data_IF_662574776640
#
_entry.id   IF_662574776640
#
_cell.length_a   1.000
_cell.length_b   1.000
_cell.length_c   1.000
_cell.angle_alpha   90.00
_cell.angle_beta   90.00
_cell.angle_gamma   90.00
#
_symmetry.space_group_name_H-M   'P 1'
#
loop_
_entity.id
_entity.type
_entity.pdbx_description
1 polymer ?
#
# COMPACT_ATOMS: atom_id res chain seq x y z
N UNK A 1 -19.24 96.48 -28.81
CA UNK A 1 -19.10 95.09 -29.06
C UNK A 1 -17.50 95.43 -28.14
N UNK A 2 -17.78 94.97 -26.45
CA UNK A 2 -16.35 94.52 -26.02
C UNK A 2 -16.99 93.92 -24.77
N UNK A 3 -16.33 92.94 -23.92
CA UNK A 3 -16.24 92.72 -22.02
C UNK A 3 -17.06 92.43 -21.75
N UNK A 4 -16.99 91.31 -21.20
CA UNK A 4 -17.72 90.78 -19.91
C UNK A 4 -17.33 89.39 -20.28
N UNK A 5 -16.77 88.27 -19.19
CA UNK A 5 -16.69 88.34 -17.85
C UNK A 5 -16.09 87.16 -17.35
N UNK A 6 -15.28 86.86 -16.23
CA UNK A 6 -14.83 86.26 -15.47
C UNK A 6 -15.88 85.01 -15.19
N UNK A 7 -15.12 83.47 -15.39
CA UNK A 7 -15.52 82.76 -14.34
C UNK A 7 -14.63 81.95 -14.26
N UNK A 8 -14.54 80.75 -13.15
CA UNK A 8 -13.81 79.77 -12.31
C UNK A 8 -14.57 78.51 -12.99
N UNK A 9 -13.88 77.16 -12.57
CA UNK A 9 -14.44 76.26 -12.93
C UNK A 9 -13.42 74.56 -13.46
N UNK A 10 -13.58 73.85 -11.97
CA UNK A 10 -12.98 72.69 -11.25
C UNK A 10 -11.96 71.70 -12.01
N UNK A 11 -11.19 71.61 -10.70
CA UNK A 11 -10.22 70.18 -10.66
C UNK A 11 -10.62 68.55 -11.24
N UNK A 12 -10.45 68.29 -12.34
CA UNK A 12 -10.40 66.77 -12.12
C UNK A 12 -9.27 65.76 -12.70
N UNK A 13 -8.86 64.99 -11.49
CA UNK A 13 -7.94 64.65 -11.65
C UNK A 13 -7.39 62.97 -12.35
N UNK A 14 -6.58 63.35 -13.17
CA UNK A 14 -6.49 61.60 -14.20
C UNK A 14 -4.88 61.10 -13.46
N UNK A 15 -5.29 59.68 -13.05
CA UNK A 15 -4.20 58.67 -13.00
C UNK A 15 -3.09 58.87 -13.76
N UNK A 16 -2.01 58.56 -13.47
CA UNK A 16 -0.65 58.23 -14.36
C UNK A 16 -0.61 56.35 -13.89
N UNK A 17 -0.97 55.53 -14.79
CA UNK A 17 -0.27 54.02 -15.28
C UNK A 17 0.78 54.10 -15.70
N UNK A 18 1.70 53.39 -14.33
CA UNK A 18 2.93 53.66 -14.69
C UNK A 18 3.07 51.87 -15.44
N UNK A 19 3.82 51.56 -16.50
CA UNK A 19 3.60 50.16 -17.19
C UNK A 19 5.37 49.36 -16.20
N UNK A 20 4.56 49.18 -15.09
CA UNK A 20 5.49 48.04 -14.51
C UNK A 20 6.30 46.84 -15.15
N UNK A 21 7.37 46.26 -16.15
CA UNK A 21 7.83 44.72 -16.06
C UNK A 21 8.65 44.12 -14.68
N UNK A 22 7.81 43.21 -14.39
CA UNK A 22 8.57 42.03 -13.91
C UNK A 22 8.37 40.87 -13.81
N UNK A 23 9.18 39.92 -14.05
CA UNK A 23 9.03 38.21 -13.85
C UNK A 23 7.76 37.66 -13.55
N UNK A 24 7.51 37.03 -15.37
CA UNK A 24 6.42 35.68 -15.07
C UNK A 24 7.21 34.51 -14.35
N UNK A 25 6.77 34.18 -13.09
CA UNK A 25 7.20 33.35 -12.07
C UNK A 25 7.18 31.85 -13.33
N UNK A 26 7.86 31.57 -13.81
CA UNK A 26 7.49 29.76 -14.29
C UNK A 26 7.30 29.34 -13.58
N UNK A 27 6.80 28.27 -13.08
CA UNK A 27 6.90 26.90 -12.19
C UNK A 27 8.20 26.50 -12.58
N UNK A 28 9.26 26.72 -11.34
CA UNK A 28 10.41 25.58 -11.27
C UNK A 28 10.11 24.42 -11.91
N UNK A 29 10.85 23.42 -12.89
CA UNK A 29 10.49 21.95 -13.13
C UNK A 29 11.02 22.00 -11.67
N UNK A 30 10.57 20.76 -11.07
CA UNK A 30 11.12 20.74 -9.94
C UNK A 30 11.96 19.29 -10.23
N UNK A 31 13.70 19.94 -10.26
CA UNK A 31 14.71 19.54 -10.44
C UNK A 31 14.86 18.19 -10.05
N UNK A 32 15.29 16.71 -10.56
CA UNK A 32 14.77 15.40 -9.96
C UNK A 32 16.42 15.28 -9.37
N UNK A 33 16.85 16.39 -8.66
CA UNK A 33 17.94 15.73 -7.81
C UNK A 33 17.93 14.87 -7.50
N UNK A 34 19.48 14.31 -7.38
CA UNK A 34 19.43 12.87 -6.50
C UNK A 34 19.45 13.08 -4.81
N UNK A 35 19.48 13.73 -4.65
CA UNK A 35 19.29 13.99 -3.44
C UNK A 35 18.03 13.74 -2.66
N UNK A 36 16.96 14.03 -3.68
CA UNK A 36 15.32 13.36 -3.54
C UNK A 36 15.05 12.44 -3.52
N UNK A 37 16.43 11.64 -3.58
CA UNK A 37 16.90 9.70 -3.62
C UNK A 37 16.89 8.97 -2.11
N UNK A 38 17.34 10.07 -1.16
CA UNK A 38 17.70 9.42 0.03
C UNK A 38 17.36 9.60 1.44
N UNK A 39 17.50 8.90 2.20
CA UNK A 39 16.89 8.40 3.23
C UNK A 39 16.59 9.40 4.27
N UNK A 40 16.84 10.40 3.93
CA UNK A 40 17.03 12.04 5.04
C UNK A 40 15.76 12.18 5.72
N UNK A 41 15.93 12.50 7.04
CA UNK A 41 14.35 13.49 7.66
C UNK A 41 13.72 14.27 6.63
N UNK A 42 14.26 15.09 6.14
CA UNK A 42 13.62 16.05 5.29
C UNK A 42 12.83 15.59 4.06
N UNK A 43 13.55 14.46 3.50
CA UNK A 43 12.75 13.75 2.11
C UNK A 43 11.36 13.15 2.96
N UNK A 44 11.63 12.34 4.04
CA UNK A 44 10.70 11.72 4.39
C UNK A 44 9.51 12.91 4.71
N UNK A 45 9.76 13.61 5.31
CA UNK A 45 8.75 14.25 5.94
C UNK A 45 8.11 15.05 4.48
N UNK A 46 8.82 15.55 3.66
CA UNK A 46 8.26 16.57 2.33
C UNK A 46 6.93 14.89 1.76
N UNK A 47 7.23 13.47 1.66
CA UNK A 47 6.38 12.36 1.45
C UNK A 47 5.46 12.10 2.24
N UNK A 48 5.60 12.62 3.66
CA UNK A 48 4.20 12.22 4.55
C UNK A 48 3.46 13.64 4.08
N UNK A 49 3.88 14.63 4.53
CA UNK A 49 2.67 15.75 3.51
C UNK A 49 2.17 14.94 2.45
N UNK A 50 3.03 14.64 1.11
CA UNK A 50 2.38 14.56 -0.11
C UNK A 50 1.05 13.71 0.30
N UNK A 51 1.47 12.46 1.32
CA UNK A 51 0.45 11.11 1.89
C UNK A 51 -0.88 11.95 2.39
N UNK A 52 -0.39 12.96 3.31
CA UNK A 52 -1.09 13.30 3.90
C UNK A 52 -2.43 14.52 3.11
N UNK A 53 -2.20 15.21 2.47
CA UNK A 53 -2.74 15.54 1.48
C UNK A 53 -3.37 14.79 0.29
N UNK A 54 -3.51 13.48 0.45
CA UNK A 54 -4.05 12.88 -0.89
C UNK A 54 -5.48 12.29 -0.18
N UNK A 55 -6.36 12.59 -0.97
CA UNK A 55 -7.80 12.19 -0.32
C UNK A 55 -8.09 11.15 -0.55
N UNK A 56 -7.03 9.69 -1.55
CA UNK A 56 -7.16 8.15 -0.93
C UNK A 56 -6.78 8.28 0.49
N UNK A 57 -5.55 8.56 1.05
CA UNK A 57 -5.39 8.02 2.31
C UNK A 57 -6.71 8.60 3.56
N UNK A 58 -7.67 9.58 3.50
CA UNK A 58 -8.84 8.84 4.10
C UNK A 58 -9.43 8.01 4.51
N UNK A 59 -9.32 6.95 3.46
CA UNK A 59 -9.85 5.31 3.58
C UNK A 59 -9.25 4.47 4.55
N UNK A 60 -7.97 5.15 5.14
CA UNK A 60 -6.63 3.91 5.43
C UNK A 60 -6.20 4.82 6.86
N UNK A 61 -7.24 5.86 7.47
CA UNK A 61 -6.61 5.96 8.70
C UNK A 61 -7.20 5.54 9.52
N UNK A 62 -6.90 5.55 10.76
CA UNK A 62 -7.27 4.49 11.91
C UNK A 62 -8.95 5.54 12.82
N UNK A 63 -9.58 4.32 12.78
CA UNK A 63 -11.00 4.24 12.83
C UNK A 63 -11.33 4.25 14.63
N UNK A 64 -10.72 3.51 15.26
CA UNK A 64 -10.24 3.15 16.61
C UNK A 64 -9.33 3.60 17.56
N UNK A 65 -9.21 3.71 19.13
CA UNK A 65 -8.60 3.91 20.04
C UNK A 65 -7.48 2.91 20.07
N UNK A 66 -7.50 1.34 19.43
CA UNK A 66 -7.21 0.36 20.13
C UNK A 66 -5.48 0.53 19.12
N UNK A 67 -4.48 0.21 20.34
CA UNK A 67 -3.15 0.17 20.07
C UNK A 67 -2.79 -1.12 18.91
N UNK A 68 -4.01 -1.94 18.34
CA UNK A 68 -3.77 -2.58 17.29
C UNK A 68 -4.54 -1.77 15.75
N UNK A 69 -4.37 -0.59 16.15
CA UNK A 69 -5.14 0.35 14.74
C UNK A 69 -4.12 1.14 14.39
N UNK A 70 -3.20 0.78 14.01
CA UNK A 70 -2.00 1.46 13.18
C UNK A 70 -2.64 2.09 11.86
N UNK A 71 -2.20 3.18 11.24
CA UNK A 71 -2.01 3.67 10.23
C UNK A 71 -0.68 3.51 9.02
N UNK A 72 0.45 3.22 9.58
CA UNK A 72 1.35 2.83 9.10
C UNK A 72 1.71 2.06 8.19
N UNK A 73 1.96 2.13 7.06
CA UNK A 73 2.07 1.50 5.83
C UNK A 73 3.77 1.11 5.40
N UNK A 74 4.02 -0.59 5.26
CA UNK A 74 5.50 -0.66 4.85
C UNK A 74 5.40 -1.48 3.89
N UNK A 75 6.62 -1.17 2.85
CA UNK A 75 6.81 -1.69 1.54
C UNK A 75 7.73 -2.59 1.38
N UNK A 76 7.95 -3.62 0.63
CA UNK A 76 8.27 -4.74 0.57
C UNK A 76 8.96 -5.35 -0.30
N UNK A 77 10.31 -5.57 -0.41
CA UNK A 77 10.86 -6.49 -1.93
C UNK A 77 11.30 -7.95 -1.29
N UNK A 78 10.89 -9.15 -2.17
CA UNK A 78 11.16 -10.41 -2.04
C UNK A 78 12.59 -10.77 -2.35
N UNK A 79 13.28 -11.35 -1.52
CA UNK A 79 14.60 -11.97 -1.67
C UNK A 79 14.63 -12.71 -3.22
N UNK A 80 13.40 -13.68 -3.32
CA UNK A 80 13.30 -14.84 -4.50
C UNK A 80 12.98 -13.59 -5.76
N UNK A 81 13.90 -14.02 -6.65
CA UNK A 81 13.67 -13.29 -7.92
C UNK A 81 12.40 -14.05 -8.46
N UNK A 82 11.48 -13.10 -9.68
CA UNK A 82 10.35 -13.42 -10.02
C UNK A 82 11.34 -14.61 -11.75
N UNK A 83 10.93 -15.69 -11.97
CA UNK A 83 11.54 -16.43 -12.81
C UNK A 83 10.21 -16.27 -13.96
N UNK A 84 10.57 -16.38 -14.99
CA UNK A 84 9.80 -16.36 -16.59
C UNK A 84 8.71 -15.75 -16.51
N UNK A 85 7.47 -16.15 -16.83
CA UNK A 85 6.10 -15.24 -16.74
C UNK A 85 5.20 -15.77 -15.06
N UNK A 86 6.50 -15.91 -14.05
CA UNK A 86 5.32 -15.58 -13.05
C UNK A 86 4.68 -14.29 -12.37
N UNK A 87 3.89 -15.02 -12.12
CA UNK A 87 2.71 -13.35 -11.70
C UNK A 87 3.12 -13.08 -10.09
N UNK A 88 3.41 -11.58 -9.99
CA UNK A 88 3.48 -10.57 -8.82
C UNK A 88 2.54 -11.06 -7.80
N UNK A 89 1.36 -11.84 -7.81
CA UNK A 89 0.31 -12.06 -7.49
C UNK A 89 0.47 -13.60 -6.99
N UNK A 90 1.25 -14.41 -7.67
CA UNK A 90 1.62 -15.28 -6.86
C UNK A 90 2.25 -15.78 -5.28
N UNK A 91 1.39 -15.22 -4.92
CA UNK A 91 2.72 -15.32 -3.00
C UNK A 91 2.90 -16.53 -2.77
N UNK A 92 3.25 -16.71 -1.71
CA UNK A 92 4.09 -17.64 -1.14
C UNK A 92 3.06 -18.23 -0.09
N UNK A 93 3.05 -20.02 0.05
CA UNK A 93 2.11 -20.63 0.31
C UNK A 93 1.65 -20.27 1.99
N UNK A 94 2.34 -19.91 2.44
CA UNK A 94 2.47 -19.68 4.23
C UNK A 94 1.70 -17.89 3.82
N UNK A 95 0.84 -18.02 5.10
CA UNK A 95 -0.11 -16.58 5.10
C UNK A 95 0.35 -15.53 5.87
N UNK A 96 1.72 -15.87 6.82
CA UNK A 96 2.37 -14.45 7.53
C UNK A 96 3.93 -14.63 6.71
N UNK A 97 4.38 -13.72 6.13
CA UNK A 97 5.53 -13.62 4.91
C UNK A 97 6.59 -14.20 5.51
N UNK A 98 7.59 -15.03 5.48
CA UNK A 98 8.96 -15.54 5.99
C UNK A 98 10.07 -14.67 6.80
N UNK A 99 10.24 -14.93 7.99
CA UNK A 99 11.19 -13.34 7.89
C UNK A 99 12.93 -13.92 7.28
N UNK A 100 13.20 -12.88 6.53
CA UNK A 100 14.61 -13.59 5.84
C UNK A 100 13.89 -13.52 4.18
N UNK A 101 12.63 -13.77 3.43
CA UNK A 101 12.14 -14.25 2.53
C UNK A 101 11.66 -12.54 2.15
N UNK A 102 11.60 -11.44 2.50
CA UNK A 102 11.32 -10.04 2.17
C UNK A 102 11.82 -9.37 2.54
N UNK A 103 12.18 -7.99 2.37
CA UNK A 103 13.03 -7.21 2.84
C UNK A 103 12.15 -6.02 2.76
N UNK A 104 12.57 -5.24 4.27
CA UNK A 104 11.85 -4.04 3.98
C UNK A 104 12.51 -2.73 3.14
N UNK A 105 11.77 -2.02 2.57
CA UNK A 105 12.37 -1.04 2.01
C UNK A 105 12.63 0.78 2.80
N UNK A 106 13.63 1.64 2.37
CA UNK A 106 13.40 2.47 3.35
C UNK A 106 12.26 3.25 3.81
N UNK A 107 12.47 3.75 5.22
CA UNK A 107 11.13 4.74 5.15
C UNK A 107 10.57 5.52 4.05
N UNK A 108 11.82 6.59 3.39
CA UNK A 108 11.71 7.22 2.30
C UNK A 108 11.26 6.43 1.12
N UNK A 109 11.99 5.46 0.84
CA UNK A 109 10.99 4.21 -0.28
C UNK A 109 9.78 3.88 -0.03
N UNK A 110 9.41 3.43 1.00
CA UNK A 110 8.32 3.18 1.21
C UNK A 110 7.07 4.03 1.15
N UNK A 111 7.41 5.38 1.89
CA UNK A 111 6.67 6.51 1.61
C UNK A 111 6.23 7.43 -0.24
N UNK A 112 7.35 7.19 -0.42
CA UNK A 112 7.68 7.22 -2.23
C UNK A 112 6.41 6.02 -3.11
N UNK A 113 6.50 4.60 -2.77
CA UNK A 113 5.93 3.77 -3.74
C UNK A 113 4.14 4.36 -2.62
N UNK A 114 4.09 4.41 -1.48
CA UNK A 114 2.65 4.64 -0.88
C UNK A 114 1.73 5.92 -1.61
N UNK A 115 2.83 7.17 -1.36
CA UNK A 115 2.14 8.26 -1.84
C UNK A 115 1.75 8.29 -3.46
N UNK A 116 2.35 7.29 -3.97
CA UNK A 116 2.30 6.77 -5.68
C UNK A 116 1.28 5.57 -6.06
N UNK A 117 1.17 5.02 -5.02
CA UNK A 117 0.33 4.03 -5.06
C UNK A 117 -1.27 4.86 -4.45
N UNK A 118 -1.28 5.43 -3.23
CA UNK A 118 -2.17 6.48 -3.15
C UNK A 118 -3.08 7.36 -4.33
N UNK A 119 -2.43 8.00 -5.25
CA UNK A 119 -2.82 8.45 -6.28
C UNK A 119 -3.41 7.69 -7.40
N UNK A 120 -3.25 6.76 -7.38
CA UNK A 120 -3.71 5.59 -8.23
C UNK A 120 -4.41 4.40 -7.65
N UNK A 121 -4.99 4.46 -6.59
CA UNK A 121 -5.83 3.40 -5.56
C UNK A 121 -6.10 2.25 -6.25
N UNK A 122 -7.35 2.69 -7.10
CA UNK A 122 -8.43 2.35 -7.59
C UNK A 122 -7.82 0.96 -8.80
N UNK A 123 -7.12 1.52 -9.66
CA UNK A 123 -6.09 1.47 -10.39
C UNK A 123 -5.53 0.11 -10.47
N UNK A 124 -4.40 0.11 -9.40
CA UNK A 124 -3.56 -0.68 -8.65
C UNK A 124 -4.25 -1.63 -8.43
N UNK A 125 -5.33 -1.56 -7.32
CA UNK A 125 -5.90 -2.89 -7.00
C UNK A 125 -6.51 -3.46 -7.83
N UNK A 126 -7.30 -2.77 -8.96
CA UNK A 126 -7.89 -3.55 -9.89
C UNK A 126 -7.53 -4.32 -10.90
N UNK A 127 -5.81 -4.03 -11.16
CA UNK A 127 -4.88 -5.00 -11.22
C UNK A 127 -3.88 -5.99 -10.49
N UNK A 128 -3.92 -5.85 -9.74
CA UNK A 128 -3.63 -6.91 -8.55
C UNK A 128 -4.69 -8.33 -8.71
N UNK A 129 -5.72 -7.37 -7.71
CA UNK A 129 -7.25 -8.49 -7.98
C UNK A 129 -7.50 -9.16 -8.94
N UNK A 130 -7.20 -8.73 -10.69
CA UNK A 130 -6.96 -9.51 -12.06
C UNK A 130 -5.98 -10.47 -12.23
N UNK A 131 -4.86 -9.82 -11.17
CA UNK A 131 -3.23 -10.94 -11.59
C UNK A 131 -4.12 -12.35 -10.39
N UNK A 132 -4.40 -11.77 -8.98
CA UNK A 132 -4.63 -12.58 -8.21
C UNK A 132 -5.73 -13.67 -8.87
N UNK A 133 -6.48 -12.63 -9.47
CA UNK A 133 -7.70 -14.28 -9.88
C UNK A 133 -6.95 -15.52 -10.90
N UNK A 134 -5.82 -14.93 -11.52
CA UNK A 134 -5.65 -15.22 -12.86
C UNK A 134 -4.57 -16.62 -12.39
N UNK A 135 -3.96 -16.17 -10.80
CA UNK A 135 -3.58 -17.37 -10.10
C UNK A 135 -4.09 -18.06 -9.27
N UNK A 136 -5.32 -17.70 -8.83
CA UNK A 136 -6.13 -18.70 -7.99
C UNK A 136 -7.02 -19.94 -8.51
N UNK A 137 -6.64 -20.98 -8.40
CA UNK A 137 -7.29 -22.12 -8.86
C UNK A 137 -8.81 -22.53 -8.17
N UNK A 138 -9.31 -22.06 -9.33
CA UNK A 138 -11.19 -22.09 -8.83
C UNK A 138 -11.56 -23.58 -8.51
N UNK A 139 -12.63 -23.69 -8.28
CA UNK A 139 -13.38 -24.78 -8.25
C UNK A 139 -13.16 -25.41 -9.67
N UNK A 140 -12.38 -27.17 -9.73
CA UNK A 140 -12.18 -27.56 -11.17
C UNK A 140 -13.23 -28.19 -11.34
N UNK A 141 -14.60 -27.43 -12.21
CA UNK A 141 -15.12 -28.17 -13.14
C UNK A 141 -14.56 -29.27 -13.56
N UNK A 142 -14.47 -30.39 -13.26
CA UNK A 142 -14.13 -31.69 -14.22
C UNK A 142 -14.19 -31.47 -15.25
N UNK A 143 -14.48 -31.48 -16.67
CA UNK A 143 -14.70 -31.82 -18.27
C UNK A 143 -12.89 -31.09 -18.87
N UNK A 144 -12.45 -32.15 -19.29
CA UNK A 144 -11.45 -32.65 -20.20
C UNK A 144 -12.04 -32.03 -21.54
N UNK A 145 -10.99 -30.97 -22.13
CA UNK A 145 -10.57 -31.36 -23.63
C UNK A 145 -9.08 -30.47 -23.69
N UNK A 146 -7.77 -31.76 -23.74
CA UNK A 146 -6.94 -31.21 -24.46
C UNK A 146 -7.04 -30.83 -25.36
N UNK A 147 -5.85 -29.48 -25.16
CA UNK A 147 -5.67 -29.39 -26.88
C UNK A 147 -4.06 -28.75 -26.48
N UNK A 148 -2.69 -29.28 -27.38
CA UNK A 148 -1.42 -29.20 -27.63
C UNK A 148 -1.01 -28.03 -28.15
N UNK A 149 0.19 -27.38 -27.73
CA UNK A 149 1.03 -26.46 -27.75
C UNK A 149 0.72 -25.56 -29.28
N UNK A 150 0.91 -24.52 -29.19
CA UNK A 150 1.65 -23.69 -30.22
C UNK A 150 3.13 -23.13 -29.82
N UNK A 151 4.37 -23.56 -29.30
CA UNK A 151 5.26 -22.90 -29.32
C UNK A 151 5.47 -21.75 -30.53
N UNK A 152 5.37 -20.59 -29.66
CA UNK A 152 5.67 -19.87 -30.73
C UNK A 152 5.65 -18.41 -29.76
N UNK A 153 6.72 -18.29 -28.99
CA UNK A 153 7.25 -16.56 -28.68
C UNK A 153 7.85 -17.00 -27.74
N UNK A 154 9.24 -16.86 -28.43
CA UNK A 154 10.15 -16.68 -27.16
C UNK A 154 10.93 -15.49 -27.25
N UNK A 155 10.32 -14.68 -28.13
CA UNK A 155 10.94 -13.52 -29.03
C UNK A 155 10.37 -11.65 -28.40
N UNK A 156 9.39 -12.30 -27.62
CA UNK A 156 8.89 -10.69 -27.43
C UNK A 156 9.42 -10.41 -25.89
N UNK A 157 9.73 -10.87 -25.32
CA UNK A 157 10.71 -10.67 -24.09
C UNK A 157 11.33 -9.34 -23.91
N UNK A 158 11.41 -8.68 -25.31
CA UNK A 158 13.12 -7.51 -24.88
C UNK A 158 12.59 -5.88 -25.30
N UNK A 159 11.17 -6.34 -26.08
CA UNK A 159 10.34 -4.76 -26.90
C UNK A 159 9.38 -3.93 -25.73
N UNK A 160 8.85 -4.72 -24.56
CA UNK A 160 8.26 -3.76 -23.86
C UNK A 160 9.10 -3.50 -22.39
N UNK A 161 10.05 -3.49 -22.37
CA UNK A 161 10.72 -3.57 -21.21
C UNK A 161 11.17 -1.87 -21.09
N UNK A 162 11.20 -0.95 -22.22
CA UNK A 162 11.33 0.27 -22.78
C UNK A 162 10.66 1.46 -22.28
N UNK A 163 9.16 1.32 -21.68
CA UNK A 163 8.16 2.08 -21.19
C UNK A 163 8.49 2.05 -19.96
N UNK A 164 8.53 0.99 -19.44
CA UNK A 164 8.23 0.95 -17.49
C UNK A 164 8.83 2.26 -16.71
N UNK A 165 7.82 3.33 -16.56
CA UNK A 165 7.97 4.13 -16.08
C UNK A 165 7.76 3.83 -14.13
N UNK A 166 8.76 3.64 -13.49
CA UNK A 166 8.48 3.11 -12.08
C UNK A 166 8.82 4.26 -11.18
N UNK A 167 8.44 3.82 -9.85
CA UNK A 167 8.76 4.73 -8.62
C UNK A 167 9.97 4.67 -8.00
N UNK A 168 11.35 5.54 -8.80
CA UNK A 168 13.22 5.28 -7.83
C UNK A 168 12.69 5.18 -6.47
N UNK A 169 13.51 3.96 -6.03
CA UNK A 169 13.56 3.75 -4.45
C UNK A 169 15.36 2.88 -4.86
N UNK A 170 15.90 2.42 -3.41
CA UNK A 170 16.92 2.15 -3.15
C UNK A 170 18.27 3.31 -3.99
N UNK A 171 17.72 4.89 -3.61
CA UNK A 171 18.57 5.54 -4.11
C UNK A 171 18.88 5.85 -5.72
N UNK A 172 17.77 5.10 -6.05
CA UNK A 172 17.49 5.58 -7.91
C UNK A 172 18.26 4.38 -8.93
N UNK A 173 18.79 2.77 -8.01
CA UNK A 173 19.33 2.21 -8.59
C UNK A 173 18.12 0.87 -9.18
N UNK A 174 17.25 1.04 -8.63
CA UNK A 174 16.23 0.06 -8.63
C UNK A 174 14.96 1.21 -8.73
N UNK A 175 13.98 0.65 -9.63
CA UNK A 175 12.28 1.30 -9.93
C UNK A 175 11.35 -0.19 -9.94
N UNK A 176 10.23 -0.01 -9.15
CA UNK A 176 8.79 0.02 -8.66
C UNK A 176 8.01 -0.08 -9.70
N UNK A 177 7.67 -1.30 -10.51
CA UNK A 177 6.38 -1.15 -11.22
C UNK A 177 5.33 -1.43 -10.37
N UNK A 178 4.33 -0.33 -9.75
CA UNK A 178 3.48 -1.00 -9.13
C UNK A 178 2.02 -1.70 -9.81
N UNK A 179 2.13 -1.38 -10.85
CA UNK A 179 0.77 -2.12 -12.06
C UNK A 179 1.58 -3.86 -11.99
N UNK A 180 2.64 -3.79 -12.41
CA UNK A 180 3.74 -5.40 -11.90
C UNK A 180 3.63 -6.28 -10.67
N UNK A 181 3.50 -5.06 -9.48
CA UNK A 181 3.89 -5.09 -8.95
C UNK A 181 5.86 -5.80 -8.76
N UNK A 182 6.69 -5.51 -9.74
CA UNK A 182 8.03 -5.91 -10.07
C UNK A 182 9.22 -4.80 -9.50
N UNK A 183 9.92 -4.88 -8.81
CA UNK A 183 11.25 -4.12 -8.48
C UNK A 183 12.25 -4.65 -9.42
N UNK A 184 12.94 -3.58 -10.39
CA UNK A 184 13.65 -4.27 -11.27
C UNK A 184 15.07 -3.26 -11.33
N UNK A 185 16.39 -3.71 -11.65
CA UNK A 185 16.99 -3.05 -11.78
C UNK A 185 17.27 -1.42 -12.78
N UNK A 186 17.63 -0.45 -12.69
CA UNK A 186 17.44 0.76 -13.76
C UNK A 186 18.92 0.78 -14.98
N UNK A 187 19.68 0.07 -14.20
CA UNK A 187 21.47 0.38 -14.51
C UNK A 187 21.95 -0.49 -15.06
N UNK A 188 21.53 -1.74 -15.13
CA UNK A 188 22.00 -3.28 -15.39
C UNK A 188 20.68 -3.98 -15.56
N UNK A 189 20.81 -5.47 -16.58
CA UNK A 189 20.07 -6.35 -16.79
C UNK A 189 20.08 -7.09 -15.20
N UNK A 190 18.77 -7.26 -14.75
CA UNK A 190 18.63 -8.04 -13.59
C UNK A 190 17.35 -8.81 -13.61
N UNK A 191 17.04 -9.85 -12.83
CA UNK A 191 15.52 -9.74 -12.69
C UNK A 191 14.68 -9.45 -11.68
N UNK A 192 13.25 -9.59 -11.95
CA UNK A 192 12.39 -8.82 -11.06
C UNK A 192 11.85 -9.18 -10.07
N UNK A 193 11.78 -8.65 -9.11
CA UNK A 193 11.41 -8.99 -7.56
C UNK A 193 10.01 -8.68 -7.45
N UNK A 194 9.03 -9.43 -6.91
CA UNK A 194 7.76 -8.78 -5.87
C UNK A 194 8.09 -7.93 -5.29
N UNK A 195 6.82 -7.20 -4.93
CA UNK A 195 6.87 -6.01 -4.30
C UNK A 195 5.30 -6.44 -3.61
N UNK A 196 5.49 -6.41 -2.30
CA UNK A 196 4.30 -6.43 -1.41
C UNK A 196 3.95 -5.01 -0.61
N UNK A 197 2.93 -4.68 -0.72
CA UNK A 197 2.32 -3.51 0.26
C UNK A 197 2.05 -3.77 1.73
N UNK A 198 2.46 -4.05 2.72
CA UNK A 198 2.41 -3.89 3.91
C UNK A 198 1.49 -3.38 4.83
N UNK A 199 0.29 -3.66 4.68
CA UNK A 199 -1.13 -2.69 5.60
C UNK A 199 -1.81 -3.81 7.23
N UNK A 200 -1.16 -4.85 6.74
CA UNK A 200 -1.34 -5.69 8.24
C UNK A 200 -0.46 -6.47 8.56
N UNK A 201 -0.06 -6.70 10.06
CA UNK A 201 1.24 -7.44 10.04
C UNK A 201 0.59 -8.60 11.12
N UNK A 202 1.34 -9.44 11.43
CA UNK A 202 1.29 -10.20 12.61
C UNK A 202 2.58 -10.38 13.72
N UNK A 203 2.05 -11.20 14.61
CA UNK A 203 3.72 -11.63 15.25
C UNK A 203 3.51 -12.67 15.83
N UNK A 204 4.53 -13.29 15.32
CA UNK A 204 4.73 -15.34 14.74
C UNK A 204 5.79 -15.22 15.63
N UNK A 205 5.94 -16.03 16.88
CA UNK A 205 6.71 -16.57 17.80
C UNK A 205 8.04 -15.19 17.94
N UNK A 206 8.43 -13.89 17.21
CA UNK A 206 9.60 -12.95 17.61
C UNK A 206 8.67 -11.93 18.00
N UNK A 207 9.31 -11.20 18.76
CA UNK A 207 8.88 -9.48 18.89
C UNK A 207 8.70 -8.68 17.38
N UNK A 208 9.22 -9.66 16.21
CA UNK A 208 9.16 -8.61 15.15
C UNK A 208 7.66 -8.74 14.40
N UNK A 209 7.10 -7.93 13.85
CA UNK A 209 5.63 -8.06 13.56
C UNK A 209 5.89 -8.08 11.32
N UNK A 210 5.39 -9.30 11.41
CA UNK A 210 5.45 -9.42 9.89
C UNK A 210 4.84 -8.81 9.43
N UNK A 211 4.70 -8.55 7.47
CA UNK A 211 3.73 -8.26 6.77
C UNK A 211 2.71 -9.94 6.52
N UNK A 212 1.46 -9.66 6.72
CA UNK A 212 0.46 -10.55 6.33
C UNK A 212 0.62 -10.61 4.53
N UNK A 213 0.92 -11.65 4.11
CA UNK A 213 0.15 -11.83 2.43
C UNK A 213 -1.50 -10.17 2.40
N UNK A 214 -1.10 -10.01 1.34
CA UNK A 214 -1.89 -9.10 0.64
C UNK A 214 -3.51 -9.20 0.27
N UNK A 215 -3.41 -10.62 0.21
CA UNK A 215 -4.96 -11.15 -0.01
C UNK A 215 -5.51 -11.53 0.97
N UNK A 216 -4.78 -11.62 2.53
CA UNK A 216 -5.22 -11.72 3.48
C UNK A 216 -5.58 -10.51 4.39
N UNK A 217 -4.69 -9.76 4.18
CA UNK A 217 -4.98 -8.21 4.58
C UNK A 217 -5.67 -7.13 3.90
N UNK A 218 -5.84 -7.38 2.71
CA UNK A 218 -7.09 -7.01 2.10
C UNK A 218 -8.67 -7.32 2.52
N UNK A 219 -8.89 -8.59 2.74
CA UNK A 219 -9.88 -9.37 3.60
C UNK A 219 -9.98 -8.88 4.89
N UNK A 220 -8.85 -8.41 5.59
CA UNK A 220 -9.29 -8.35 7.05
C UNK A 220 -9.63 -6.25 7.18
N UNK A 221 -8.92 -6.01 5.90
CA UNK A 221 -8.93 -4.41 5.53
C UNK A 221 -10.54 -4.06 5.48
N UNK A 222 -11.19 -5.14 4.69
CA UNK A 222 -12.75 -4.94 4.45
C UNK A 222 -13.67 -5.35 5.54
N UNK A 223 -13.54 -6.29 6.23
CA UNK A 223 -13.74 -6.56 7.86
C UNK A 223 -13.53 -5.46 8.42
N UNK A 224 -12.23 -4.34 8.55
CA UNK A 224 -11.98 -3.54 9.77
C UNK A 224 -13.37 -2.12 9.17
N UNK A 225 -13.33 -1.98 7.52
CA UNK A 225 -14.39 -1.43 7.53
C UNK A 225 -15.24 -1.43 7.78
N UNK A 226 -16.12 -2.38 7.55
CA UNK A 226 -17.08 -3.18 7.74
C UNK A 226 -17.31 -2.84 9.20
N UNK A 227 -16.61 -2.74 10.55
CA UNK A 227 -16.65 -2.12 11.38
C UNK A 227 -16.69 -3.89 12.07
N UNK A 228 -16.10 -4.63 11.70
CA UNK A 228 -16.35 -6.05 12.11
C UNK A 228 -17.07 -6.09 14.18
N UNK A 229 -16.01 -5.32 14.88
CA UNK A 229 -15.35 -5.34 16.24
C UNK A 229 -17.50 -5.06 17.03
N UNK A 230 -18.54 -4.42 15.90
CA UNK A 230 -19.97 -4.20 16.58
C UNK A 230 -20.34 -4.86 16.42
N UNK A 231 -19.62 -6.42 15.76
CA UNK A 231 -20.93 -7.29 14.83
C UNK A 231 -20.49 -8.78 15.92
N UNK A 232 -20.06 -8.21 17.73
CA UNK A 232 -19.55 -9.17 18.01
C UNK A 232 -20.71 -10.40 18.84
N UNK A 233 -20.13 -11.98 18.92
CA UNK A 233 -21.49 -12.49 19.82
C UNK A 233 -20.62 -13.25 20.86
N UNK A 234 -21.14 -13.23 21.49
CA UNK A 234 -20.69 -13.67 23.20
C UNK A 234 -20.27 -14.98 23.20
N UNK A 235 -19.23 -15.19 23.19
CA UNK A 235 -18.26 -16.76 23.35
C UNK A 235 -18.33 -17.35 24.31
N UNK A 236 -18.48 -18.69 24.58
CA UNK A 236 -18.05 -19.54 25.92
C UNK A 236 -17.48 -19.05 26.76
N UNK A 237 -15.87 -18.66 26.52
CA UNK A 237 -14.75 -17.79 26.97
C UNK A 237 -14.99 -16.72 27.68
N UNK A 238 -16.52 -16.34 27.64
CA UNK A 238 -16.77 -15.21 28.71
C UNK A 238 -16.74 -13.68 27.83
N UNK A 239 -16.27 -13.22 26.93
CA UNK A 239 -15.83 -12.36 25.71
C UNK A 239 -16.33 -12.17 24.55
N UNK A 240 -16.90 -10.88 24.10
CA UNK A 240 -17.45 -10.80 23.04
C UNK A 240 -16.07 -10.71 21.95
N UNK A 241 -16.69 -11.63 20.89
CA UNK A 241 -15.82 -11.92 19.90
C UNK A 241 -16.45 -12.01 18.01
N UNK A 242 -16.33 -11.53 17.34
CA UNK A 242 -16.23 -11.72 16.11
C UNK A 242 -15.71 -12.48 15.47
N UNK A 243 -15.70 -13.54 14.63
CA UNK A 243 -14.94 -14.37 13.62
C UNK A 243 -15.09 -14.12 12.42
N UNK A 244 -14.30 -14.08 11.21
CA UNK A 244 -14.16 -14.00 10.31
C UNK A 244 -13.70 -15.31 9.74
N UNK A 245 -14.01 -15.74 8.55
CA UNK A 245 -13.19 -17.14 8.13
C UNK A 245 -12.85 -15.98 6.57
N UNK A 246 -11.18 -16.33 6.85
CA UNK A 246 -10.83 -15.31 5.46
C UNK A 246 -10.04 -16.41 4.53
N UNK A 247 -10.23 -16.30 3.09
CA UNK A 247 -9.50 -17.34 2.13
C UNK A 247 -8.45 -17.14 2.36
N UNK A 248 -7.75 -18.22 2.26
CA UNK A 248 -6.05 -18.63 2.28
C UNK A 248 -6.25 -19.87 1.16
N UNK A 249 -4.45 -20.14 1.36
CA UNK A 249 -4.06 -21.36 0.50
C UNK A 249 -4.32 -22.47 1.46
N UNK A 250 -4.45 -21.98 2.94
CA UNK A 250 -4.39 -23.38 3.63
C UNK A 250 -5.88 -24.19 3.51
N UNK A 251 -5.46 -25.64 3.21
CA UNK A 251 -6.61 -26.84 3.07
C UNK A 251 -7.70 -26.45 4.44
N UNK A 252 -6.98 -25.97 5.51
CA UNK A 252 -7.82 -25.61 6.55
C UNK A 252 -8.28 -24.54 6.70
N UNK A 253 -9.12 -24.00 7.21
CA UNK A 253 -10.15 -22.51 7.03
C UNK A 253 -9.07 -22.20 7.98
N UNK A 254 -8.66 -20.79 7.82
CA UNK A 254 -8.00 -19.65 7.86
C UNK A 254 -9.26 -19.07 8.24
N UNK A 255 -9.18 -18.34 9.89
CA UNK A 255 -10.14 -17.60 10.61
C UNK A 255 -9.79 -16.11 11.22
N UNK A 256 -10.02 -15.28 11.36
CA UNK A 256 -9.92 -13.93 12.08
C UNK A 256 -10.56 -14.02 13.13
N UNK A 257 -9.91 -13.49 14.41
CA UNK A 257 -11.15 -13.32 15.72
C UNK A 257 -10.47 -11.83 16.12
N UNK A 258 -11.44 -11.05 16.28
CA UNK A 258 -11.66 -9.79 17.10
C UNK A 258 -12.49 -10.03 18.04
N UNK A 259 -11.76 -9.41 19.05
CA UNK A 259 -12.15 -9.39 20.51
C UNK A 259 -11.96 -8.10 21.08
N UNK A 260 -12.04 -7.32 22.33
CA UNK A 260 -12.52 -6.13 22.83
C UNK A 260 -13.42 -5.54 22.95
N UNK A 261 -13.52 -4.46 23.64
CA UNK A 261 -15.17 -3.46 23.36
C UNK A 261 -14.97 -2.34 22.85
N UNK A 262 -15.69 -2.29 22.33
CA UNK A 262 -16.70 -0.92 21.35
C UNK A 262 -14.99 -0.65 20.76
N UNK A 263 -14.70 0.45 20.67
CA UNK A 263 -13.76 1.69 19.96
C UNK A 263 -11.90 0.70 20.26
N UNK A 264 -11.99 -0.19 21.09
CA UNK A 264 -10.65 -1.19 21.47
C UNK A 264 -10.69 -2.61 21.09
N UNK A 265 -9.90 -3.03 20.22
CA UNK A 265 -10.25 -4.43 19.68
C UNK A 265 -8.93 -5.35 19.86
N UNK A 266 -8.54 -6.23 19.74
CA UNK A 266 -7.52 -7.19 19.53
C UNK A 266 -7.98 -8.12 18.61
N UNK A 267 -7.39 -8.13 17.49
CA UNK A 267 -7.19 -9.12 16.28
C UNK A 267 -6.33 -10.51 16.45
N UNK A 268 -6.81 -11.72 15.87
CA UNK A 268 -6.11 -12.67 15.94
C UNK A 268 -6.07 -13.32 14.45
N UNK A 269 -5.50 -13.97 14.23
CA UNK A 269 -5.59 -14.75 13.45
C UNK A 269 -5.10 -16.73 13.05
N UNK A 270 -6.06 -17.58 13.19
CA UNK A 270 -5.57 -19.12 13.37
C UNK A 270 -6.13 -19.51 12.26
N UNK A 271 -6.04 -21.12 12.41
CA UNK A 271 -6.11 -21.99 11.46
C UNK A 271 -6.88 -23.16 12.17
N UNK A 272 -7.89 -23.67 11.41
CA UNK A 272 -8.71 -24.43 11.68
C UNK A 272 -8.49 -25.83 11.69
N UNK A 273 -7.44 -26.47 13.12
CA UNK A 273 -6.88 -27.65 13.01
C UNK A 273 -7.89 -28.73 12.88
N UNK A 274 -8.08 -29.67 11.29
CA UNK A 274 -8.66 -30.48 11.47
C UNK A 274 -8.94 -31.49 11.76
N UNK A 275 -9.07 -31.76 13.64
CA UNK A 275 -9.72 -32.59 14.65
C UNK A 275 -10.38 -32.57 15.27
N UNK A 276 -11.09 -33.12 15.81
CA UNK A 276 -11.74 -32.69 17.04
C UNK A 276 -11.09 -32.96 18.43
N UNK A 277 -10.78 -31.80 19.31
CA UNK A 277 -10.67 -31.84 20.51
C UNK A 277 -10.25 -30.66 21.12
N UNK A 278 -10.79 -29.92 22.13
CA UNK A 278 -10.64 -29.29 23.09
C UNK A 278 -10.28 -27.71 22.94
N UNK A 279 -11.14 -26.63 23.74
CA UNK A 279 -10.17 -25.27 23.87
C UNK A 279 -8.94 -25.53 24.62
N UNK A 280 -7.58 -25.67 23.45
CA UNK A 280 -6.52 -25.24 23.80
C UNK A 280 -5.75 -24.24 22.53
N UNK A 281 -5.64 -23.48 22.86
CA UNK A 281 -4.28 -22.85 21.88
C UNK A 281 -3.79 -23.14 20.72
N UNK A 282 -4.73 -23.23 19.27
CA UNK A 282 -4.49 -23.35 18.25
C UNK A 282 -3.42 -22.56 18.07
N UNK A 283 -3.02 -22.95 16.78
CA UNK A 283 -1.87 -21.93 15.94
C UNK A 283 -2.27 -20.54 15.58
N UNK A 284 -2.38 -19.61 16.71
CA UNK A 284 -2.78 -18.53 16.50
C UNK A 284 -1.89 -17.52 16.77
N UNK A 285 -1.91 -16.57 15.90
CA UNK A 285 -0.93 -15.64 15.86
C UNK A 285 -1.39 -14.14 16.50
N UNK A 286 -1.07 -12.94 17.07
CA UNK A 286 -1.89 -12.00 17.16
C UNK A 286 -1.60 -11.23 15.72
N UNK A 287 -2.59 -10.31 15.56
CA UNK A 287 -2.32 -9.53 13.79
C UNK A 287 -2.82 -8.23 14.60
N UNK A 288 -2.41 -7.24 13.71
CA UNK A 288 -2.73 -5.49 13.83
C UNK A 288 -2.71 -4.90 12.44
N UNK A 289 -3.53 -4.18 12.08
CA UNK A 289 -3.15 -2.89 11.45
C UNK A 289 -2.28 -1.87 11.37
N UNK A 290 -1.48 -1.60 10.29
CA UNK A 290 -0.45 -0.93 10.49
C UNK A 290 0.91 -1.70 11.08
N UNK A 291 2.07 -1.10 10.80
CA UNK A 291 3.18 -1.42 11.32
C UNK A 291 3.70 -1.08 12.59
N UNK A 292 3.31 0.23 12.95
CA UNK A 292 3.51 0.82 14.24
C UNK A 292 2.49 0.67 15.52
N UNK A 293 1.89 0.82 16.61
CA UNK A 293 1.24 1.32 17.60
C UNK A 293 0.46 2.02 17.60
N UNK A 294 -0.48 2.24 17.04
CA UNK A 294 -1.74 4.14 17.91
C UNK A 294 -0.66 4.41 18.61
N UNK A 295 -0.32 5.88 18.22
CA UNK A 295 0.56 6.54 19.34
C UNK A 295 1.79 6.27 19.95
N UNK A 296 2.28 5.30 19.17
CA UNK A 296 3.89 4.92 19.45
C UNK A 296 4.73 6.64 18.94
N UNK A 297 5.56 6.91 19.05
CA UNK A 297 6.98 7.70 18.29
C UNK A 297 7.04 6.89 17.22
N UNK A 298 6.99 7.76 15.88
CA UNK A 298 6.79 7.51 14.59
C UNK A 298 8.78 7.00 14.50
N UNK A 299 8.81 5.50 14.50
CA UNK A 299 10.48 4.77 14.27
C UNK A 299 11.33 6.06 13.64
N UNK A 300 12.42 6.68 14.49
CA UNK A 300 13.25 7.65 13.53
C UNK A 300 14.47 6.70 13.42
N UNK A 301 14.38 5.65 12.72
CA UNK A 301 15.82 5.33 12.04
C UNK A 301 15.53 3.80 11.39
#
# INVERSE_FOLDING_TARGET
MSNHKEKQGAMCTGKMVDSGSCSSSFPQAEETSPDLLKNTPSNIARLEDVIDHCKARQKYLARTRSPSDGEDVRWYFCKVPLVGKELAASVPRTEIVGKGDYFRFSMRDSLALEASFLKREEELLSYWWKEYAECSEGPKSSHLTFDVASDADSNELDMVDEERVGVPVKGGLYEVDLVKRHCFPVYWHGENRRVLRGHWFARKGSLDWLPLREDIAEQLEIAYHRQVWHRRTFQPSGLFAARIDVQGTTTEGLHALFTGEDDTWEAWLGVDSSGFSGVGRGNVVKVRRGYSSSGSSKPTQ
#
